data_IF_981985908669
#
_entry.id   IF_981985908669
#
_cell.length_a   1.000
_cell.length_b   1.000
_cell.length_c   1.000
_cell.angle_alpha   90.00
_cell.angle_beta   90.00
_cell.angle_gamma   90.00
#
_symmetry.space_group_name_H-M   'P 1'
#
loop_
_entity.id
_entity.type
_entity.pdbx_description
1 polymer ?
#
# COMPACT_ATOMS: atom_id res chain seq x y z
N UNK A 1 39.53 17.77 16.42
CA UNK A 1 39.73 17.69 14.88
C UNK A 1 38.80 16.38 15.01
N UNK A 2 37.42 15.91 14.57
CA UNK A 2 37.39 14.91 14.44
C UNK A 2 37.42 14.23 13.09
N UNK A 3 38.59 13.73 12.43
CA UNK A 3 38.53 13.35 11.37
C UNK A 3 38.09 11.43 11.01
N UNK A 4 37.03 11.35 9.91
CA UNK A 4 37.03 10.44 9.33
C UNK A 4 35.31 10.19 8.63
N UNK A 5 34.95 9.83 8.13
CA UNK A 5 33.67 9.72 6.82
C UNK A 5 32.62 10.28 8.52
N UNK A 6 32.11 11.54 8.26
CA UNK A 6 30.50 11.02 9.23
C UNK A 6 29.60 10.37 8.54
N UNK A 7 29.40 9.55 9.56
CA UNK A 7 28.15 8.67 9.34
C UNK A 7 26.59 9.54 9.27
N UNK A 8 26.44 9.67 7.90
CA UNK A 8 24.77 10.06 7.89
C UNK A 8 23.65 9.53 8.35
N UNK A 9 23.51 9.54 10.06
CA UNK A 9 22.07 9.06 10.45
C UNK A 9 20.46 9.17 9.60
N UNK A 10 19.63 8.44 8.62
CA UNK A 10 18.50 8.80 8.19
C UNK A 10 17.87 9.62 9.31
N UNK A 11 17.48 10.79 8.91
CA UNK A 11 16.60 11.27 10.13
C UNK A 11 15.37 11.34 9.95
N UNK A 12 15.32 10.79 8.81
CA UNK A 12 12.98 10.84 8.66
C UNK A 12 13.44 9.64 7.35
N UNK A 13 12.56 8.67 7.06
CA UNK A 13 11.95 7.79 5.97
C UNK A 13 10.70 8.42 5.76
N UNK A 14 10.54 9.91 4.86
CA UNK A 14 9.83 10.39 4.15
C UNK A 14 9.20 9.70 2.96
N UNK A 15 7.83 9.22 2.87
CA UNK A 15 7.82 8.81 2.09
C UNK A 15 6.81 9.73 1.04
N UNK A 16 6.57 9.46 -0.14
CA UNK A 16 6.16 10.74 -1.08
C UNK A 16 4.88 10.47 -0.56
N UNK A 17 4.23 11.64 -0.05
CA UNK A 17 2.73 11.83 0.34
C UNK A 17 1.19 11.11 -0.44
N UNK A 18 1.76 11.71 -1.66
CA UNK A 18 0.48 11.75 -2.67
C UNK A 18 1.22 10.88 -3.99
N UNK A 19 -0.14 10.10 -4.50
CA UNK A 19 0.20 9.49 -5.75
C UNK A 19 -1.15 10.37 -7.04
N UNK A 20 -0.93 10.22 -8.19
CA UNK A 20 -1.91 10.76 -9.30
C UNK A 20 -2.03 9.43 -9.95
N UNK A 21 -3.22 9.16 -9.95
CA UNK A 21 -3.98 8.20 -10.86
C UNK A 21 -4.69 8.57 -11.89
N UNK A 22 -4.40 8.18 -13.20
CA UNK A 22 -5.01 8.55 -14.53
C UNK A 22 -5.75 7.43 -14.64
N UNK A 23 -7.51 7.62 -14.77
CA UNK A 23 -8.06 7.14 -15.43
C UNK A 23 -8.75 7.05 -16.99
N UNK A 24 -9.33 6.20 -17.23
CA UNK A 24 -9.78 6.74 -18.50
C UNK A 24 -11.35 6.54 -18.05
N UNK A 25 -11.96 7.37 -18.91
CA UNK A 25 -13.59 8.07 -18.18
C UNK A 25 -14.74 7.18 -18.85
N UNK A 26 -14.73 6.04 -18.10
CA UNK A 26 -16.29 5.39 -18.50
C UNK A 26 -17.37 6.56 -19.11
N UNK A 27 -18.39 6.22 -19.82
CA UNK A 27 -19.43 6.79 -20.55
C UNK A 27 -20.49 7.30 -19.21
N UNK A 28 -20.19 7.04 -18.36
CA UNK A 28 -21.45 7.14 -17.39
C UNK A 28 -20.30 7.84 -16.20
N UNK A 29 -19.09 7.63 -16.27
CA UNK A 29 -18.13 8.32 -15.29
C UNK A 29 -18.14 7.90 -14.03
N UNK A 30 -18.60 6.27 -13.63
CA UNK A 30 -18.50 5.83 -12.62
C UNK A 30 -17.29 5.61 -11.53
N UNK A 31 -15.45 5.86 -12.42
CA UNK A 31 -14.95 6.19 -11.58
C UNK A 31 -15.16 7.17 -10.56
N UNK A 32 -15.42 8.19 -11.12
CA UNK A 32 -15.50 9.90 -10.45
C UNK A 32 -16.27 9.72 -9.91
N UNK A 33 -17.79 9.03 -9.55
CA UNK A 33 -18.65 8.93 -8.97
C UNK A 33 -18.37 7.98 -7.23
N UNK A 34 -17.02 7.03 -7.70
CA UNK A 34 -16.57 5.91 -6.77
C UNK A 34 -15.90 6.78 -6.24
N UNK A 35 -14.98 7.72 -6.29
CA UNK A 35 -13.90 8.32 -5.82
C UNK A 35 -14.67 9.64 -4.51
N UNK A 36 -15.39 10.34 -5.42
CA UNK A 36 -16.80 11.49 -5.10
C UNK A 36 -16.92 10.91 -3.82
N UNK A 37 -17.86 9.48 -3.47
CA UNK A 37 -18.09 8.78 -2.78
C UNK A 37 -17.26 8.55 -1.45
N UNK A 38 -16.20 7.93 -1.91
CA UNK A 38 -14.71 7.84 -0.75
C UNK A 38 -14.56 9.10 -0.15
N UNK A 39 -14.40 10.50 -1.30
CA UNK A 39 -14.01 11.52 -0.60
C UNK A 39 -15.28 11.88 0.50
N UNK A 40 -16.17 11.72 0.38
CA UNK A 40 -17.55 11.99 0.72
C UNK A 40 -17.48 11.48 2.68
N UNK A 41 -16.88 10.42 2.80
CA UNK A 41 -16.61 9.61 4.07
C UNK A 41 -15.75 10.91 4.84
N UNK A 42 -15.01 11.75 4.65
CA UNK A 42 -13.72 12.23 5.21
C UNK A 42 -14.52 13.76 5.19
N UNK A 43 -15.52 14.18 5.06
CA UNK A 43 -16.40 15.50 5.91
C UNK A 43 -17.51 14.94 5.91
N UNK A 44 -18.81 15.94 6.58
CA UNK A 44 -20.26 16.31 6.18
C UNK A 44 -20.32 17.08 5.27
N UNK A 45 -21.24 16.56 4.59
CA UNK A 45 -21.57 17.58 3.43
C UNK A 45 -22.63 19.09 3.40
N UNK A 46 -23.34 18.91 4.60
CA UNK A 46 -23.98 19.92 5.41
C UNK A 46 -23.46 20.86 5.82
N UNK A 47 -22.46 20.29 6.77
CA UNK A 47 -21.51 20.76 7.71
C UNK A 47 -20.37 21.47 7.40
N UNK A 48 -19.77 20.79 6.96
CA UNK A 48 -18.18 20.78 6.12
C UNK A 48 -17.28 20.51 7.52
N UNK A 49 -17.70 19.64 8.35
CA UNK A 49 -17.13 19.26 9.27
C UNK A 49 -16.37 18.29 8.48
N UNK A 50 -14.87 17.94 9.19
CA UNK A 50 -13.93 17.16 8.76
C UNK A 50 -14.03 15.43 9.91
N UNK A 51 -14.43 14.57 8.98
CA UNK A 51 -14.54 13.71 9.66
C UNK A 51 -13.23 12.91 10.72
N UNK A 52 -13.35 11.56 11.27
CA UNK A 52 -12.10 11.10 12.09
C UNK A 52 -11.63 10.58 11.01
N UNK A 53 -9.94 10.51 11.16
CA UNK A 53 -8.98 10.32 9.78
C UNK A 53 -9.55 8.77 9.63
N UNK A 54 -10.09 7.74 10.45
CA UNK A 54 -10.37 6.49 10.70
C UNK A 54 -11.31 6.21 10.03
N UNK A 55 -12.05 6.86 10.16
CA UNK A 55 -13.77 6.85 8.94
C UNK A 55 -13.17 6.82 7.07
N UNK A 56 -12.08 7.45 7.00
CA UNK A 56 -12.23 7.74 5.45
C UNK A 56 -10.53 7.18 5.22
N UNK A 57 -9.94 6.52 5.56
CA UNK A 57 -9.25 6.16 5.31
C UNK A 57 -9.11 4.47 4.91
N UNK A 58 -8.30 4.12 3.80
CA UNK A 58 -8.53 2.88 3.38
C UNK A 58 -7.12 2.10 2.69
N UNK A 59 -6.92 1.36 1.68
CA UNK A 59 -6.38 0.70 1.26
C UNK A 59 -6.29 0.68 -0.08
N UNK A 60 -4.93 1.12 -1.26
CA UNK A 60 -5.09 0.98 -2.06
C UNK A 60 -4.37 -0.13 -2.65
N UNK A 61 -4.40 -1.39 -3.98
CA UNK A 61 -3.41 -2.03 -4.62
C UNK A 61 -2.76 -2.01 -5.44
N UNK A 62 -2.26 -1.46 -6.00
CA UNK A 62 -1.80 -1.79 -7.81
C UNK A 62 -1.13 -2.95 -7.91
N UNK A 63 -1.38 -3.54 -9.03
CA UNK A 63 -0.39 -5.08 -9.36
C UNK A 63 -0.23 -4.70 -11.09
N UNK A 64 1.09 -4.89 -11.36
CA UNK A 64 1.78 -5.17 -12.57
C UNK A 64 1.29 -6.39 -13.16
N UNK A 65 0.70 -6.36 -14.52
CA UNK A 65 0.08 -8.12 -14.66
C UNK A 65 0.94 -8.37 -15.94
N UNK A 66 1.15 -9.43 -16.51
CA UNK A 66 1.95 -9.69 -17.75
C UNK A 66 0.80 -10.08 -18.42
N UNK A 67 1.28 -10.33 -19.72
CA UNK A 67 0.29 -10.89 -20.61
C UNK A 67 -0.88 -11.90 -21.10
N UNK A 68 -0.52 -12.71 -19.88
CA UNK A 68 -1.15 -14.01 -19.38
C UNK A 68 -2.50 -13.50 -18.18
N UNK A 69 -1.82 -12.11 -17.50
CA UNK A 69 -2.93 -11.93 -16.90
C UNK A 69 -3.01 -12.07 -15.77
N UNK A 70 -1.13 -12.54 -15.22
CA UNK A 70 -0.15 -13.15 -14.29
C UNK A 70 0.11 -11.73 -13.38
N UNK A 71 0.09 -11.69 -11.86
CA UNK A 71 0.65 -10.88 -11.15
C UNK A 71 2.32 -11.09 -11.09
N UNK A 72 2.89 -10.27 -11.48
CA UNK A 72 4.64 -10.05 -11.42
C UNK A 72 4.86 -8.76 -10.42
N UNK A 73 3.91 -7.70 -9.97
CA UNK A 73 4.46 -7.09 -8.67
C UNK A 73 3.44 -6.53 -8.82
N UNK A 74 3.52 -6.29 -6.82
CA UNK A 74 2.42 -5.61 -6.70
C UNK A 74 2.33 -4.65 -5.63
N UNK A 75 2.47 -3.48 -5.43
CA UNK A 75 2.09 -2.19 -4.24
C UNK A 75 0.76 -2.23 -3.48
N UNK A 76 1.28 -2.18 -2.17
CA UNK A 76 -0.07 -1.73 -1.18
C UNK A 76 -0.30 -0.14 -0.72
N UNK A 77 -0.86 0.62 -1.11
CA UNK A 77 -0.49 2.11 -0.04
C UNK A 77 -1.62 1.89 0.63
N UNK A 78 -1.09 2.12 2.30
CA UNK A 78 -1.83 2.14 3.18
C UNK A 78 -1.77 2.99 3.76
N UNK A 79 -3.49 3.35 4.44
CA UNK A 79 -4.20 4.92 5.10
C UNK A 79 -3.98 5.49 3.86
N UNK A 80 -4.62 5.50 3.03
CA UNK A 80 -4.86 5.90 1.81
C UNK A 80 -6.51 6.85 1.41
N UNK A 81 -6.18 7.65 1.01
CA UNK A 81 -7.81 8.50 0.75
C UNK A 81 -7.64 9.52 -0.53
N UNK A 82 -8.44 10.16 -1.22
CA UNK A 82 -8.39 10.59 -2.03
C UNK A 82 -8.41 11.95 -1.52
N UNK A 83 -7.83 12.70 -2.02
CA UNK A 83 -7.06 14.10 -1.58
C UNK A 83 -8.25 14.99 -2.94
N UNK A 84 -7.61 14.75 -3.88
CA UNK A 84 -8.15 15.91 -5.07
C UNK A 84 -9.19 14.91 -6.36
N UNK A 85 -9.68 14.94 -6.77
CA UNK A 85 -10.85 14.50 -8.01
C UNK A 85 -10.25 15.48 -8.79
N UNK A 86 -9.48 15.02 -10.24
CA UNK A 86 -9.63 16.45 -11.03
C UNK A 86 -10.71 16.81 -11.82
N UNK A 87 -10.88 17.83 -12.49
CA UNK A 87 -11.80 18.30 -13.24
C UNK A 87 -11.63 17.78 -14.64
N UNK A 88 -13.18 17.73 -15.18
CA UNK A 88 -13.19 17.15 -16.67
C UNK A 88 -13.03 18.25 -17.65
N UNK A 89 -12.64 18.22 -18.44
CA UNK A 89 -12.30 19.68 -19.19
C UNK A 89 -13.37 18.96 -20.21
N UNK A 90 -14.46 19.98 -21.24
CA UNK A 90 -15.41 19.55 -21.60
C UNK A 90 -15.04 21.01 -23.07
N UNK A 91 -14.88 20.62 -24.20
CA UNK A 91 -14.97 21.76 -24.75
C UNK A 91 -15.89 21.31 -26.36
N UNK A 92 -16.27 21.89 -27.16
CA UNK A 92 -17.35 21.39 -28.36
C UNK A 92 -16.41 21.01 -29.05
N UNK A 93 -15.35 21.29 -29.16
CA UNK A 93 -14.12 21.05 -29.99
C UNK A 93 -14.31 19.77 -30.55
N UNK A 94 -14.16 19.25 -31.76
CA UNK A 94 -14.11 17.46 -32.46
C UNK A 94 -13.06 16.68 -31.28
N UNK A 95 -13.99 15.49 -30.37
CA UNK A 95 -12.62 15.29 -29.77
C UNK A 95 -11.66 14.40 -30.05
N UNK A 96 -10.46 15.21 -29.98
CA UNK A 96 -9.41 14.08 -30.38
C UNK A 96 -8.60 12.94 -29.67
N UNK A 97 -9.23 12.96 -28.20
CA UNK A 97 -8.53 12.35 -26.76
C UNK A 97 -9.68 11.57 -26.10
N UNK A 98 -9.46 10.80 -25.61
CA UNK A 98 -10.53 10.21 -24.90
C UNK A 98 -10.55 11.10 -23.12
N UNK A 99 -12.11 11.18 -23.16
CA UNK A 99 -11.89 11.78 -21.45
C UNK A 99 -11.09 10.94 -20.20
N UNK A 100 -10.36 11.69 -19.65
CA UNK A 100 -9.36 11.11 -18.67
C UNK A 100 -9.84 11.78 -17.13
N UNK A 101 -9.90 11.16 -16.24
CA UNK A 101 -9.90 11.37 -15.06
C UNK A 101 -8.77 11.02 -13.72
N UNK A 102 -8.49 12.20 -13.82
CA UNK A 102 -6.89 12.55 -12.84
C UNK A 102 -7.14 12.19 -11.63
N UNK A 103 -6.88 11.84 -10.19
CA UNK A 103 -7.31 11.10 -9.19
C UNK A 103 -6.08 11.46 -8.31
N UNK A 104 -5.72 12.22 -7.15
CA UNK A 104 -4.91 12.73 -6.61
C UNK A 104 -5.04 11.91 -5.34
N UNK A 105 -4.38 10.46 -4.63
CA UNK A 105 -4.28 10.36 -3.62
C UNK A 105 -3.54 10.25 -2.36
N UNK A 106 -3.72 10.99 -1.37
CA UNK A 106 -2.59 10.42 -0.32
C UNK A 106 -2.62 9.50 0.51
N UNK A 107 -1.59 8.90 1.15
CA UNK A 107 -1.48 7.47 1.86
C UNK A 107 -0.14 7.76 2.20
N UNK A 108 0.03 6.96 3.93
CA UNK A 108 0.56 6.80 4.65
C UNK A 108 1.88 6.77 4.38
N UNK A 109 2.25 5.14 3.69
CA UNK A 109 3.31 3.98 3.63
C UNK A 109 3.16 3.12 2.37
N UNK A 110 4.15 2.54 1.80
CA UNK A 110 3.46 1.22 0.75
C UNK A 110 4.38 0.43 1.12
N UNK A 111 4.01 -0.95 1.37
CA UNK A 111 4.08 -2.28 1.64
C UNK A 111 4.64 -3.07 -0.42
N UNK A 112 5.54 -3.56 -0.62
CA UNK A 112 5.37 -4.51 -1.46
C UNK A 112 4.64 -5.52 -1.29
N UNK A 113 4.43 -5.94 -2.50
CA UNK A 113 3.27 -7.28 -2.05
C UNK A 113 3.99 -8.30 -3.13
N UNK A 114 5.32 -8.08 -3.51
CA UNK A 114 6.22 -9.23 -4.41
C UNK A 114 6.57 -10.25 -3.06
N UNK A 115 6.10 -11.44 -3.73
CA UNK A 115 6.29 -12.90 -3.39
C UNK A 115 7.83 -13.29 -3.45
N UNK A 116 8.48 -12.64 -4.20
CA UNK A 116 10.12 -12.76 -4.11
C UNK A 116 10.81 -11.87 -3.30
N UNK A 117 10.10 -10.53 -2.48
CA UNK A 117 10.73 -9.65 -2.01
C UNK A 117 10.37 -10.06 -0.61
N UNK A 118 10.39 -11.17 0.15
CA UNK A 118 10.48 -11.28 1.31
C UNK A 118 11.38 -10.39 2.48
N UNK A 119 11.15 -9.64 2.38
CA UNK A 119 11.60 -9.13 4.35
C UNK A 119 11.50 -9.86 4.65
N UNK A 120 11.71 -10.39 5.68
CA UNK A 120 11.61 -11.10 6.80
C UNK A 120 10.44 -10.78 7.56
N UNK A 121 9.41 -10.77 7.99
CA UNK A 121 8.37 -10.04 8.80
C UNK A 121 8.74 -10.42 10.25
N UNK A 122 8.35 -9.56 10.91
CA UNK A 122 8.54 -9.97 12.64
C UNK A 122 7.68 -10.96 13.24
N UNK A 123 6.55 -11.56 12.76
CA UNK A 123 5.55 -12.27 12.83
C UNK A 123 6.29 -14.20 12.69
N UNK A 124 7.26 -13.46 11.36
CA UNK A 124 7.75 -15.33 11.32
C UNK A 124 9.25 -15.55 11.42
N UNK A 125 9.76 -14.50 12.28
CA UNK A 125 10.44 -14.65 13.25
C UNK A 125 10.00 -15.29 14.62
N UNK A 126 9.12 -14.33 15.15
CA UNK A 126 8.91 -14.92 16.42
C UNK A 126 7.78 -16.36 16.29
N UNK A 127 7.55 -17.14 15.03
CA UNK A 127 6.86 -18.48 15.12
C UNK A 127 7.83 -19.35 14.71
N UNK A 128 9.30 -18.83 14.09
CA UNK A 128 10.33 -19.90 14.03
C UNK A 128 11.24 -19.45 15.10
N UNK A 129 11.17 -18.82 15.87
CA UNK A 129 11.87 -18.97 17.48
C UNK A 129 11.12 -19.40 18.26
N UNK A 130 9.91 -19.87 18.54
CA UNK A 130 9.29 -20.81 19.42
C UNK A 130 9.45 -22.37 18.81
N UNK A 131 8.93 -22.32 17.28
CA UNK A 131 9.69 -23.84 17.05
C UNK A 131 10.69 -24.08 17.35
N UNK A 132 11.54 -23.46 16.87
CA UNK A 132 13.42 -24.00 17.28
C UNK A 132 13.43 -23.65 18.55
N UNK A 133 12.76 -23.02 19.39
CA UNK A 133 12.66 -23.48 21.03
C UNK A 133 12.44 -24.94 21.62
N UNK A 134 11.28 -25.00 20.93
CA UNK A 134 10.26 -26.38 21.01
C UNK A 134 11.28 -27.54 20.90
N UNK A 135 11.60 -27.54 19.69
CA UNK A 135 12.46 -28.84 19.08
C UNK A 135 13.63 -28.71 19.65
N UNK A 136 14.54 -27.63 20.27
CA UNK A 136 15.60 -27.92 21.01
C UNK A 136 15.36 -28.60 22.29
N UNK A 137 14.08 -28.05 23.00
CA UNK A 137 13.78 -28.64 24.44
C UNK A 137 13.41 -30.14 24.15
N UNK A 138 12.48 -30.33 23.19
CA UNK A 138 12.28 -31.87 22.78
C UNK A 138 13.83 -33.10 22.82
N UNK A 139 14.46 -32.65 21.95
CA UNK A 139 15.98 -32.65 21.34
C UNK A 139 16.64 -33.47 22.86
N UNK A 140 16.67 -32.14 23.77
CA UNK A 140 17.11 -32.22 24.79
C UNK A 140 16.73 -33.49 25.96
N UNK A 141 15.59 -33.74 25.97
CA UNK A 141 14.92 -34.63 26.56
C UNK A 141 14.79 -36.39 26.28
N UNK A 142 15.62 -36.61 25.23
CA UNK A 142 15.68 -37.62 24.36
C UNK A 142 16.93 -38.46 25.59
N UNK A 143 16.37 -39.71 25.90
CA UNK A 143 17.65 -40.36 26.65
C UNK A 143 18.41 -41.26 25.71
N UNK A 144 19.76 -40.95 25.53
CA UNK A 144 20.90 -41.73 24.50
C UNK A 144 20.16 -43.39 24.09
N UNK A 145 19.49 -43.92 24.80
CA UNK A 145 19.30 -45.19 24.96
C UNK A 145 18.56 -45.69 23.97
N UNK A 146 18.01 -44.58 23.16
CA UNK A 146 17.02 -45.18 21.63
C UNK A 146 17.67 -44.81 20.60
N UNK A 147 19.37 -44.70 20.38
CA UNK A 147 19.85 -44.49 18.94
C UNK A 147 20.87 -45.81 18.73
N UNK A 148 19.96 -46.44 18.78
CA UNK A 148 20.30 -48.04 17.81
C UNK A 148 19.11 -49.36 17.77
N UNK A 149 18.47 -48.56 16.78
CA UNK A 149 17.84 -49.78 15.71
C UNK A 149 17.67 -48.88 14.60
#
# INVERSE_FOLDING_TARGET
NVHGPRRTVVNNVTFVDSLNFVFQASSDLKERALFEKWQYLAFNEKTWNIGYYNDYIGSVEIYLLDKNGQRRYGLKLMECFPKEIGGTDLTYEPATSIVKLSVTMNFRYWLSLDITQSKPSLSDKIGQTLTNTIERNISRNIPAVFRLF
#
